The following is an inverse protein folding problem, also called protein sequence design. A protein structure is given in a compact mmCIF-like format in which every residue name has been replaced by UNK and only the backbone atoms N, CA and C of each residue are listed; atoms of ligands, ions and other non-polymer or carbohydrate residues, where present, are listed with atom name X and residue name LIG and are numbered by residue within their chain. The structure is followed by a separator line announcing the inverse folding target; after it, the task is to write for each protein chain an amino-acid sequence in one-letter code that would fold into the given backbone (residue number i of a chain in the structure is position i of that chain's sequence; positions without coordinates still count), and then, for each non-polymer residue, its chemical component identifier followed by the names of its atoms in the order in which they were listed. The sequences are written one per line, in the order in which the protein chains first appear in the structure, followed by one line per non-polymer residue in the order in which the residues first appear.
data_IF_542759367936
#
_entry.id   IF_542759367936
#
_cell.length_a   1.000
_cell.length_b   1.000
_cell.length_c   1.000
_cell.angle_alpha   90.00
_cell.angle_beta   90.00
_cell.angle_gamma   90.00
#
_symmetry.space_group_name_H-M   'P 1'
#
loop_
_entity.id
_entity.type
_entity.pdbx_description
1 polymer ?
#
# COMPACT_ATOMS: atom_id res chain seq x y z
N UNK A 1 3.85 4.85 -34.61
CA UNK A 1 4.24 3.92 -34.33
C UNK A 1 3.50 2.60 -34.06
N UNK A 2 3.02 1.04 -34.66
CA UNK A 2 1.91 0.78 -34.27
C UNK A 2 1.50 -0.01 -33.19
N UNK A 3 0.71 0.17 -32.80
CA UNK A 3 0.20 -1.13 -31.53
C UNK A 3 0.91 -1.94 -31.18
N UNK A 4 0.99 -2.01 -29.97
CA UNK A 4 2.14 -3.83 -29.51
C UNK A 4 0.68 -4.77 -28.89
N UNK A 5 0.48 -5.44 -30.02
CA UNK A 5 -0.96 -6.48 -30.27
C UNK A 5 -0.51 -7.78 -29.62
N UNK A 6 -0.58 -8.04 -28.55
CA UNK A 6 -0.26 -9.42 -27.96
C UNK A 6 -1.26 -10.39 -28.52
N UNK A 7 -1.03 -11.66 -29.15
CA UNK A 7 -1.87 -12.62 -30.01
C UNK A 7 -2.46 -13.65 -28.95
N UNK A 8 -3.55 -14.29 -29.28
CA UNK A 8 -3.77 -15.17 -28.28
C UNK A 8 -3.15 -16.29 -27.96
N UNK A 9 -2.09 -16.70 -28.60
CA UNK A 9 -0.88 -17.93 -28.74
C UNK A 9 0.34 -17.45 -28.04
N UNK A 10 0.91 -16.01 -27.95
CA UNK A 10 1.27 -15.33 -27.44
C UNK A 10 1.51 -15.25 -25.92
N UNK A 11 2.53 -15.45 -24.79
CA UNK A 11 2.45 -15.37 -23.37
C UNK A 11 2.41 -13.82 -23.05
N UNK A 12 1.49 -13.48 -21.92
CA UNK A 12 1.28 -12.42 -21.48
C UNK A 12 2.31 -12.28 -20.31
N UNK A 13 2.84 -11.80 -20.32
CA UNK A 13 4.12 -11.31 -19.15
C UNK A 13 3.68 -10.72 -17.96
N UNK A 14 3.03 -11.01 -16.65
CA UNK A 14 2.59 -10.00 -15.80
C UNK A 14 4.11 -9.76 -14.82
N UNK A 15 3.86 -8.25 -15.17
CA UNK A 15 5.60 -7.65 -14.14
C UNK A 15 4.75 -7.66 -12.31
N UNK A 16 3.87 -7.60 -11.83
CA UNK A 16 3.00 -7.57 -10.57
C UNK A 16 2.05 -7.68 -10.64
N UNK A 17 1.38 -7.84 -9.49
CA UNK A 17 0.00 -8.25 -9.28
C UNK A 17 -0.51 -7.47 -8.05
N UNK A 18 -1.76 -7.15 -7.80
CA UNK A 18 -2.40 -6.67 -6.52
C UNK A 18 -3.36 -8.21 -6.01
N UNK A 19 -2.83 -7.91 -4.59
CA UNK A 19 -3.91 -8.95 -4.18
C UNK A 19 -4.78 -8.07 -3.43
N UNK A 20 -6.19 -8.39 -2.98
CA UNK A 20 -6.82 -8.05 -2.06
C UNK A 20 -7.38 -9.03 -1.16
N UNK A 21 -6.50 -8.87 0.23
CA UNK A 21 -6.94 -10.18 1.44
C UNK A 21 -7.74 -9.55 2.41
N UNK A 22 -9.20 -10.17 1.93
CA UNK A 22 -9.96 -9.93 3.12
C UNK A 22 -10.60 -10.96 4.06
N UNK A 23 -10.70 -10.87 5.23
CA UNK A 23 -11.15 -11.46 6.69
C UNK A 23 -11.59 -11.28 7.57
N UNK A 24 -12.17 -11.68 8.75
CA UNK A 24 -12.44 -10.98 9.95
C UNK A 24 -10.88 -10.77 10.73
N UNK A 25 -11.20 -10.19 11.46
CA UNK A 25 -9.78 -9.57 12.47
C UNK A 25 -9.13 -11.29 13.30
N UNK A 26 -7.96 -11.71 13.13
CA UNK A 26 -7.62 -12.92 13.83
C UNK A 26 -7.65 -14.02 12.88
N UNK A 27 -8.55 -14.33 11.34
CA UNK A 27 -8.17 -14.94 10.61
C UNK A 27 -6.51 -15.16 9.47
N UNK A 28 -5.91 -14.67 10.23
CA UNK A 28 -4.14 -14.76 10.18
C UNK A 28 -4.27 -13.84 8.37
N UNK A 29 -4.79 -13.07 8.40
CA UNK A 29 -4.39 -12.07 6.50
C UNK A 29 -2.96 -11.59 6.64
N UNK A 30 -2.45 -10.83 8.03
CA UNK A 30 -1.05 -10.30 8.09
C UNK A 30 0.09 -11.60 8.23
N UNK A 31 -0.61 -12.58 8.34
CA UNK A 31 0.41 -13.60 8.30
C UNK A 31 1.13 -14.26 6.75
N UNK A 32 -0.40 -14.13 6.10
CA UNK A 32 -0.34 -14.77 4.58
C UNK A 32 0.18 -13.64 4.13
N UNK A 33 -0.12 -12.69 4.10
CA UNK A 33 0.95 -11.87 3.57
C UNK A 33 2.58 -11.47 3.29
N UNK A 34 2.80 -11.76 4.97
CA UNK A 34 4.11 -12.33 4.73
C UNK A 34 4.81 -13.77 3.94
N UNK A 35 3.52 -14.63 3.66
CA UNK A 35 4.10 -15.66 2.71
C UNK A 35 4.95 -14.98 1.77
N UNK A 36 4.49 -14.08 1.14
CA UNK A 36 4.65 -13.41 -0.51
C UNK A 36 6.34 -13.39 -0.34
N UNK A 37 6.46 -13.67 -1.82
CA UNK A 37 8.16 -13.00 -1.79
C UNK A 37 9.09 -12.15 -1.29
N UNK A 38 10.37 -12.24 -0.69
CA UNK A 38 10.66 -10.99 -0.09
C UNK A 38 9.55 -9.54 0.55
N UNK A 39 9.26 -10.39 1.13
CA UNK A 39 7.83 -9.22 1.37
C UNK A 39 8.39 -7.95 2.87
N UNK A 40 7.85 -7.09 2.26
CA UNK A 40 7.94 -5.80 3.30
C UNK A 40 6.16 -5.33 3.81
N UNK A 41 6.45 -5.44 5.31
CA UNK A 41 4.70 -4.89 5.39
C UNK A 41 5.15 -3.54 6.04
N UNK A 42 4.35 -2.63 5.29
CA UNK A 42 3.77 -1.38 5.90
C UNK A 42 2.32 -1.35 7.05
N UNK A 43 2.58 -1.26 7.95
CA UNK A 43 1.98 -1.86 9.33
C UNK A 43 1.42 -0.48 9.45
N UNK A 44 0.58 0.10 8.93
CA UNK A 44 -0.64 1.21 9.30
C UNK A 44 -1.30 0.77 10.50
N UNK A 45 -1.97 -0.60 11.06
CA UNK A 45 -2.70 -0.41 12.08
C UNK A 45 -1.81 -0.69 13.62
N UNK A 46 -0.63 -1.13 13.50
CA UNK A 46 0.28 -1.28 14.17
C UNK A 46 0.22 -2.52 15.01
N UNK A 47 -0.89 -3.50 14.20
CA UNK A 47 -0.74 -5.14 14.31
C UNK A 47 0.11 -6.02 13.96
N UNK A 48 1.60 -5.78 13.26
CA UNK A 48 2.16 -6.62 12.86
C UNK A 48 2.95 -7.87 14.19
N UNK A 49 2.80 -7.04 15.42
CA UNK A 49 3.25 -7.45 16.55
C UNK A 49 2.38 -8.94 16.97
N UNK A 50 1.16 -9.35 16.15
CA UNK A 50 0.37 -10.32 16.23
C UNK A 50 0.36 -11.68 15.91
N UNK A 51 1.71 -11.11 14.63
CA UNK A 51 1.87 -12.49 14.01
C UNK A 51 3.05 -12.96 14.46
N UNK A 52 3.63 -12.63 15.41
CA UNK A 52 4.72 -13.86 16.38
C UNK A 52 5.72 -14.04 15.21
N UNK A 53 5.68 -15.97 15.70
CA UNK A 53 6.90 -16.18 14.72
C UNK A 53 6.62 -16.56 13.85
N UNK A 54 5.73 -16.03 12.52
CA UNK A 54 4.80 -15.73 11.39
C UNK A 54 5.33 -14.91 10.80
N UNK A 55 5.82 -14.12 11.04
CA UNK A 55 6.71 -12.54 10.78
C UNK A 55 7.89 -12.45 10.19
N UNK A 56 7.83 -13.37 8.58
CA UNK A 56 8.93 -14.10 7.70
C UNK A 56 9.17 -12.89 7.08
N UNK A 57 8.64 -11.66 7.08
CA UNK A 57 9.45 -10.40 6.32
C UNK A 57 9.84 -9.27 6.98
N UNK A 58 10.43 -7.97 6.54
CA UNK A 58 10.59 -7.11 6.97
C UNK A 58 9.04 -6.04 7.14
N UNK A 59 9.40 -4.74 8.14
CA UNK A 59 8.05 -4.17 8.46
C UNK A 59 8.67 -2.52 8.83
N UNK A 60 7.67 -2.16 8.50
CA UNK A 60 7.80 -0.54 8.52
C UNK A 60 6.42 0.08 9.42
N UNK A 61 6.96 0.27 10.74
CA UNK A 61 5.83 0.95 11.62
C UNK A 61 5.51 2.15 11.15
N UNK A 62 4.56 2.51 10.47
CA UNK A 62 4.13 3.35 9.76
C UNK A 62 3.41 4.74 10.63
N UNK A 63 3.84 5.40 11.35
CA UNK A 63 3.53 6.60 12.24
C UNK A 63 2.67 7.27 11.47
N UNK A 64 2.60 8.00 10.60
CA UNK A 64 2.31 9.15 9.63
C UNK A 64 2.56 8.67 7.77
N UNK A 65 1.80 9.34 7.54
CA UNK A 65 2.36 9.28 6.12
C UNK A 65 3.77 9.58 5.22
N UNK A 66 4.11 10.14 5.98
CA UNK A 66 5.37 11.19 5.17
C UNK A 66 6.50 9.76 5.31
N UNK A 67 6.29 8.96 6.52
CA UNK A 67 7.14 7.84 6.28
C UNK A 67 7.66 6.53 5.31
N UNK A 68 6.35 6.91 4.52
CA UNK A 68 6.52 5.86 3.15
C UNK A 68 5.87 6.77 2.18
N UNK A 69 5.54 8.11 1.93
CA UNK A 69 5.06 8.90 1.10
C UNK A 69 6.37 9.22 0.03
N UNK A 70 7.38 9.20 0.46
CA UNK A 70 8.79 9.43 -0.30
C UNK A 70 9.88 8.57 -0.64
N UNK A 71 9.06 7.29 -0.48
CA UNK A 71 10.09 6.36 -0.95
C UNK A 71 11.04 6.09 -2.31
N UNK A 72 12.54 5.87 -1.70
CA UNK A 72 13.35 5.65 -3.70
C UNK A 72 13.28 4.13 -3.84
N UNK A 73 12.94 4.00 -5.14
CA UNK A 73 13.40 2.65 -5.82
C UNK A 73 14.09 1.93 -5.09
N UNK A 74 15.64 2.62 -4.42
CA UNK A 74 15.92 2.12 -3.58
C UNK A 74 15.62 1.48 -2.14
N UNK A 75 14.73 2.45 -1.96
CA UNK A 75 14.38 1.68 -0.51
C UNK A 75 13.67 0.29 -0.31
N UNK A 76 13.54 0.23 -2.11
CA UNK A 76 12.43 -1.00 -1.53
C UNK A 76 12.83 -2.52 -3.12
N UNK A 77 14.45 -1.77 -3.27
CA UNK A 77 14.90 -3.13 -4.36
C UNK A 77 15.22 -4.34 -3.47
N UNK A 78 15.63 -4.35 -2.32
CA UNK A 78 15.42 -5.67 -1.77
C UNK A 78 14.31 -6.37 -1.56
N UNK A 79 13.56 -6.17 -2.22
CA UNK A 79 11.32 -6.57 -1.28
C UNK A 79 11.33 -7.10 -2.86
N UNK A 80 10.47 -7.97 -3.04
CA UNK A 80 9.84 -8.19 -4.25
C UNK A 80 7.86 -8.13 -3.92
N UNK A 81 7.42 -8.10 -2.62
CA UNK A 81 6.25 -7.78 -2.33
C UNK A 81 5.78 -6.48 -1.27
N UNK A 82 5.30 -5.79 -1.25
CA UNK A 82 4.76 -4.57 -0.30
C UNK A 82 3.13 -5.25 0.32
N UNK A 83 3.25 -5.43 1.61
CA UNK A 83 2.27 -6.07 2.11
C UNK A 83 1.60 -4.73 2.67
N UNK A 84 0.66 -3.79 2.56
CA UNK A 84 -0.28 -3.00 3.00
C UNK A 84 -1.35 -3.36 4.23
N UNK A 85 -0.71 -3.15 5.60
CA UNK A 85 -1.20 -4.23 6.95
C UNK A 85 -2.08 -2.76 7.41
N UNK A 86 -3.63 -2.17 7.29
CA UNK A 86 -4.62 -2.72 6.70
C UNK A 86 -4.68 -1.33 5.83
N UNK A 87 -5.52 -1.65 4.19
CA UNK A 87 -5.67 -0.48 3.44
C UNK A 87 -6.51 0.49 4.03
N UNK A 88 -7.36 0.29 4.70
CA UNK A 88 -8.01 1.32 5.62
C UNK A 88 -7.73 2.35 6.89
N UNK A 89 -6.77 1.42 7.44
CA UNK A 89 -5.99 2.30 8.24
C UNK A 89 -4.52 3.33 7.03
N UNK A 90 -4.36 2.97 6.00
CA UNK A 90 -3.42 3.63 5.40
C UNK A 90 -4.37 4.52 4.70
N UNK A 91 -5.71 4.77 4.36
CA UNK A 91 -6.54 5.76 3.75
C UNK A 91 -6.62 6.99 5.06
N UNK A 92 -7.01 6.16 5.96
CA UNK A 92 -6.95 7.18 7.36
C UNK A 92 -5.83 8.00 7.78
N UNK A 93 -4.57 7.18 7.36
CA UNK A 93 -3.48 7.93 7.68
C UNK A 93 -3.47 8.88 6.78
N UNK A 94 -3.38 8.86 5.12
CA UNK A 94 -3.51 9.81 4.10
C UNK A 94 -4.41 11.11 4.32
N UNK A 95 -6.00 10.48 5.14
CA UNK A 95 -6.77 11.43 5.17
C UNK A 95 -5.95 13.22 6.65
N UNK A 96 -5.13 11.93 7.70
CA UNK A 96 -4.70 12.43 9.01
C UNK A 96 -3.61 13.72 8.47
N UNK A 97 -2.89 12.95 7.22
CA UNK A 97 -1.31 13.68 7.03
C UNK A 97 -2.01 15.11 5.94
N UNK A 98 -2.99 14.63 5.35
CA UNK A 98 -4.04 15.88 4.16
C UNK A 98 -4.38 17.26 5.39
N UNK A 99 -5.15 16.61 6.51
CA UNK A 99 -5.82 17.52 7.82
C UNK A 99 -4.33 18.24 7.88
N UNK A 100 -3.54 18.15 7.67
CA UNK A 100 -2.00 19.22 8.73
C UNK A 100 -2.32 20.73 7.30
N UNK A 101 -2.56 20.35 6.35
CA UNK A 101 -2.86 21.81 5.51
C UNK A 101 -4.17 22.33 5.56
N UNK A 102 -4.20 23.53 6.15
CA UNK A 102 -5.26 24.14 6.44
C UNK A 102 -6.49 24.49 5.63
N UNK A 103 -5.87 24.43 4.13
CA UNK A 103 -6.92 24.97 3.22
C UNK A 103 -7.70 23.34 2.90
N UNK A 104 -7.50 22.52 3.34
CA UNK A 104 -8.01 20.98 3.67
C UNK A 104 -9.17 20.93 4.34
N UNK A 105 -9.04 21.70 5.55
CA UNK A 105 -10.43 21.83 6.87
C UNK A 105 -11.48 22.21 6.61
N UNK A 106 -12.27 21.73 7.04
CA UNK A 106 -13.80 22.49 6.55
C UNK A 106 -13.85 23.19 8.37
N UNK A 107 -14.99 24.09 8.51
CA UNK A 107 -14.78 24.79 9.92
C UNK A 107 -15.04 23.96 10.95
N UNK A 108 -15.54 22.97 10.85
CA UNK A 108 -15.69 22.09 12.04
C UNK A 108 -14.50 21.24 12.24
N UNK A 109 -13.10 21.44 11.53
CA UNK A 109 -12.07 20.84 11.43
C UNK A 109 -12.34 19.38 10.76
N UNK A 110 -13.07 18.81 9.99
CA UNK A 110 -13.43 17.75 9.28
C UNK A 110 -12.81 17.50 8.04
N UNK A 111 -11.74 16.77 7.62
CA UNK A 111 -11.84 17.38 6.03
C UNK A 111 -12.79 17.68 4.99
N UNK A 112 -12.74 17.99 4.03
CA UNK A 112 -13.24 18.65 3.01
C UNK A 112 -13.28 17.73 2.13
N UNK A 113 -15.16 17.73 1.58
CA UNK A 113 -14.77 16.76 0.23
C UNK A 113 -13.51 16.58 -0.99
N UNK A 114 -13.53 17.65 -1.39
CA UNK A 114 -12.29 17.66 -2.36
C UNK A 114 -11.17 17.62 -1.56
N UNK A 115 -10.78 17.05 -0.21
CA UNK A 115 -9.55 16.83 0.30
C UNK A 115 -9.55 15.09 0.49
N UNK A 116 -11.07 14.81 0.51
CA UNK A 116 -11.34 13.66 0.60
C UNK A 116 -11.22 12.94 -0.41
N UNK A 117 -11.52 13.44 -2.31
CA UNK A 117 -11.50 13.13 -3.69
C UNK A 117 -9.72 12.83 -3.72
N UNK A 118 -9.30 13.97 -2.94
CA UNK A 118 -7.29 13.96 -2.88
C UNK A 118 -7.07 12.64 -2.58
N UNK A 119 -7.18 12.37 -1.17
CA UNK A 119 -7.22 11.36 -0.08
C UNK A 119 -6.78 9.65 -1.21
N UNK A 120 -8.21 9.62 -1.45
CA UNK A 120 -8.18 8.29 -2.82
C UNK A 120 -7.53 8.52 -3.64
N UNK A 121 -7.43 9.91 -4.48
CA UNK A 121 -5.94 9.83 -5.89
C UNK A 121 -4.67 9.67 -5.22
N UNK A 122 -4.45 9.60 -3.83
CA UNK A 122 -2.58 9.65 -3.43
C UNK A 122 -3.01 8.36 -3.23
N UNK A 123 -3.85 7.64 -2.67
CA UNK A 123 -4.24 6.15 -2.25
C UNK A 123 -3.53 5.20 -3.58
N UNK A 124 -4.48 5.74 -5.05
CA UNK A 124 -4.02 5.00 -6.31
C UNK A 124 -3.09 5.65 -6.88
N UNK A 125 -2.50 6.51 -6.52
CA UNK A 125 -1.17 6.95 -7.22
C UNK A 125 -0.30 6.23 -6.26
N UNK A 126 -0.07 5.70 -5.14
CA UNK A 126 0.70 5.04 -4.31
C UNK A 126 1.14 3.93 -5.16
N UNK A 127 -0.22 2.71 -4.71
CA UNK A 127 -0.58 1.77 -5.34
C UNK A 127 0.44 1.47 -7.00
N UNK A 128 -0.24 2.45 -7.81
CA UNK A 128 0.34 2.55 -9.35
C UNK A 128 1.78 2.58 -9.10
N UNK A 129 2.43 3.21 -8.35
CA UNK A 129 4.09 4.02 -8.46
C UNK A 129 4.81 2.37 -7.82
N UNK A 130 4.01 1.26 -6.70
CA UNK A 130 4.63 0.27 -6.68
C UNK A 130 4.19 -0.66 -7.28
N UNK A 131 3.56 -1.26 -8.12
CA UNK A 131 3.19 -1.61 -9.06
C UNK A 131 4.13 -1.52 -9.82
N UNK A 132 4.75 -0.32 -10.56
CA UNK A 132 5.39 0.61 -11.75
C UNK A 132 7.31 0.02 -11.13
N UNK A 133 6.88 0.17 -10.04
CA UNK A 133 8.78 -0.43 -9.32
C UNK A 133 8.77 -1.86 -9.61
N UNK A 134 7.59 -2.35 -10.34
CA UNK A 134 7.69 -3.82 -10.14
C UNK A 134 7.56 -4.62 -9.25
N UNK A 135 6.64 -3.82 -7.77
CA UNK A 135 6.42 -4.53 -6.76
C UNK A 135 5.26 -5.69 -6.68
N UNK A 136 4.72 -6.58 -6.46
CA UNK A 136 3.64 -7.02 -5.80
C UNK A 136 2.71 -6.20 -4.71
N UNK A 137 1.76 -5.95 -4.76
CA UNK A 137 1.19 -5.68 -3.62
C UNK A 137 0.12 -6.73 -3.10
N UNK A 138 0.32 -6.41 -1.95
CA UNK A 138 -0.98 -7.13 -1.13
C UNK A 138 -1.50 -6.44 -0.13
#
# INVERSE_FOLDING_TARGET
MALPIITADQTLLVQAIIVYLYADPGLGKSSMGFTAEKAISFDFDRGAHRTGELRRGAVVQVQQWSDVANLTPQDLAPYKTVVIDTVGAMLECIKTHLLLTANNRQKDGSLKLKAQGLANQTFKQYINTLISLGKDVV
#
